data_IF_066671702059
#
_entry.id   IF_066671702059
#
_cell.length_a   1.000
_cell.length_b   1.000
_cell.length_c   1.000
_cell.angle_alpha   90.00
_cell.angle_beta   90.00
_cell.angle_gamma   90.00
#
_symmetry.space_group_name_H-M   'P 1'
#
loop_
_entity.id
_entity.type
_entity.pdbx_description
1 polymer ?
#
# COMPACT_ATOMS: atom_id res chain seq x y z
N UNK A 1 -22.18 -12.02 6.32
CA UNK A 1 -21.91 -10.59 6.42
C UNK A 1 -19.93 -11.35 6.74
N UNK A 2 -19.04 -10.81 5.74
CA UNK A 2 -17.81 -11.78 5.98
C UNK A 2 -16.92 -11.28 7.05
N UNK A 3 -16.38 -12.16 7.78
CA UNK A 3 -15.64 -11.74 9.03
C UNK A 3 -13.98 -11.15 8.34
N UNK A 4 -14.42 -10.22 8.29
CA UNK A 4 -12.86 -8.93 7.51
C UNK A 4 -12.02 -8.50 8.23
N UNK A 5 -12.23 -9.43 10.29
CA UNK A 5 -11.62 -8.45 10.86
C UNK A 5 -10.57 -9.66 12.00
N UNK A 6 -9.91 -10.68 11.14
CA UNK A 6 -9.04 -11.11 11.85
C UNK A 6 -7.89 -10.61 12.36
N UNK A 7 -7.53 -9.53 11.67
CA UNK A 7 -6.25 -8.96 12.42
C UNK A 7 -6.77 -7.21 13.31
N UNK A 8 -5.87 -7.51 14.55
CA UNK A 8 -6.35 -6.27 15.54
C UNK A 8 -5.65 -5.48 14.91
N UNK A 9 -5.70 -3.94 15.40
CA UNK A 9 -5.21 -2.63 15.06
C UNK A 9 -3.09 -3.04 15.33
N UNK A 10 -3.08 -3.40 16.51
CA UNK A 10 -1.96 -3.84 16.79
C UNK A 10 -0.99 -4.83 15.23
N UNK A 11 -1.35 -5.73 15.38
CA UNK A 11 -1.37 -6.50 14.00
C UNK A 11 -0.80 -5.63 12.45
N UNK A 12 -2.17 -4.88 12.37
CA UNK A 12 -1.92 -3.94 10.95
C UNK A 12 -0.72 -2.76 10.91
N UNK A 13 -0.98 -2.17 12.31
CA UNK A 13 0.56 -1.56 12.38
C UNK A 13 1.97 -2.18 12.68
N UNK A 14 1.84 -3.26 12.82
CA UNK A 14 3.24 -4.11 12.84
C UNK A 14 3.27 -4.33 11.14
N UNK A 15 2.69 -4.95 10.41
CA UNK A 15 2.73 -4.97 9.52
C UNK A 15 3.07 -3.62 8.23
N UNK A 16 2.17 -2.83 8.74
CA UNK A 16 3.02 -1.24 7.86
C UNK A 16 4.46 -1.08 8.33
N UNK A 17 4.84 -1.37 9.77
CA UNK A 17 6.24 -0.92 10.34
C UNK A 17 7.11 -1.95 9.30
N UNK A 18 6.83 -3.14 9.18
CA UNK A 18 7.67 -4.13 8.57
C UNK A 18 8.23 -3.72 6.99
N UNK A 19 6.94 -3.64 6.44
CA UNK A 19 6.85 -2.63 4.99
C UNK A 19 7.88 -1.71 4.97
N UNK A 20 7.44 -0.86 5.96
CA UNK A 20 8.06 0.54 6.05
C UNK A 20 9.64 0.80 6.45
N UNK A 21 9.62 -0.06 7.01
CA UNK A 21 11.27 -0.28 7.65
C UNK A 21 12.13 -1.37 6.06
N UNK A 22 11.47 -1.92 5.72
CA UNK A 22 11.46 -2.54 4.08
C UNK A 22 11.95 -1.35 3.41
N UNK A 23 11.05 -1.01 3.21
CA UNK A 23 11.09 0.35 2.15
C UNK A 23 12.54 1.90 2.16
N UNK A 24 12.52 1.50 3.77
CA UNK A 24 13.49 2.68 4.40
C UNK A 24 14.93 2.14 3.78
N UNK A 25 15.39 0.74 3.69
CA UNK A 25 16.50 0.09 3.32
C UNK A 25 16.67 0.48 1.97
N UNK A 26 15.70 0.41 1.38
CA UNK A 26 15.76 0.49 0.00
C UNK A 26 16.14 2.24 -1.27
N UNK A 27 15.13 2.84 -0.03
CA UNK A 27 15.46 4.89 -0.10
C UNK A 27 16.70 4.43 0.37
N UNK A 28 17.40 4.51 1.20
CA UNK A 28 18.43 4.87 1.52
C UNK A 28 19.46 4.26 1.08
N UNK A 29 19.82 3.02 -0.09
CA UNK A 29 20.71 3.19 -1.12
C UNK A 29 20.30 4.15 -2.25
N UNK A 30 19.66 4.79 -2.58
CA UNK A 30 18.58 5.92 -3.57
C UNK A 30 18.09 5.13 -4.37
N UNK A 31 17.58 3.75 -4.08
CA UNK A 31 16.67 2.95 -5.15
C UNK A 31 15.53 3.41 -5.12
N UNK A 32 15.17 3.35 -5.67
CA UNK A 32 13.13 3.04 -5.72
C UNK A 32 12.78 1.76 -6.07
N UNK A 33 11.51 1.21 -5.67
CA UNK A 33 11.23 -0.14 -5.85
C UNK A 33 9.96 -0.11 -7.25
N UNK A 34 9.88 0.83 -7.24
CA UNK A 34 8.41 1.27 -8.22
C UNK A 34 6.96 0.44 -8.83
N UNK A 35 7.24 -0.79 -7.84
CA UNK A 35 6.08 -1.83 -8.30
C UNK A 35 5.67 -2.14 -7.07
N UNK A 36 5.07 -1.45 -5.74
CA UNK A 36 4.87 -2.22 -4.34
C UNK A 36 3.55 -2.09 -4.81
N UNK A 37 3.14 -3.36 -4.73
CA UNK A 37 1.85 -3.63 -4.24
C UNK A 37 1.44 -4.93 -3.12
N UNK A 38 0.38 -5.36 -2.88
CA UNK A 38 0.37 -6.63 -2.25
C UNK A 38 0.80 -7.80 -1.96
N UNK A 39 0.65 -8.29 -3.59
CA UNK A 39 1.12 -9.12 -4.37
C UNK A 39 2.64 -9.34 -4.25
N UNK A 40 3.51 -8.21 -3.99
CA UNK A 40 4.94 -7.84 -3.25
C UNK A 40 4.74 -7.99 -1.97
N UNK A 41 4.24 -8.14 -1.43
CA UNK A 41 4.68 -8.01 0.25
C UNK A 41 4.46 -9.61 0.58
N UNK A 42 5.48 -10.36 1.33
CA UNK A 42 5.52 -11.90 1.52
C UNK A 42 5.54 -11.76 2.70
N UNK A 43 4.63 -12.76 3.55
CA UNK A 43 5.14 -12.94 4.53
C UNK A 43 5.81 -14.47 5.33
N UNK A 44 6.83 -13.84 6.12
CA UNK A 44 7.64 -15.37 6.43
C UNK A 44 7.03 -15.99 7.75
N UNK A 45 6.62 -16.90 7.45
CA UNK A 45 6.12 -18.14 8.54
C UNK A 45 7.06 -18.74 9.53
N UNK A 46 8.49 -18.27 9.24
CA UNK A 46 9.52 -18.38 10.34
C UNK A 46 10.24 -17.43 11.75
N UNK A 47 9.41 -16.23 11.35
CA UNK A 47 9.61 -15.35 12.12
C UNK A 47 8.55 -14.05 12.41
N UNK A 48 7.58 -14.40 11.43
CA UNK A 48 6.71 -13.64 11.39
C UNK A 48 6.42 -11.94 10.83
N UNK A 49 7.12 -11.85 10.30
CA UNK A 49 8.01 -10.91 9.61
C UNK A 49 7.23 -10.52 8.22
N UNK A 50 6.90 -9.52 7.71
CA UNK A 50 6.58 -9.23 6.40
C UNK A 50 7.74 -8.45 5.26
N UNK A 51 7.80 -8.87 4.34
CA UNK A 51 9.29 -8.39 3.39
C UNK A 51 8.72 -8.14 2.44
N UNK A 52 9.26 -6.71 1.58
CA UNK A 52 9.01 -6.54 -0.14
C UNK A 52 9.85 -7.24 -0.73
N UNK A 53 9.16 -7.68 -2.09
CA UNK A 53 10.06 -8.66 -2.66
C UNK A 53 9.79 -8.09 -4.26
N UNK A 54 10.52 -8.45 -5.26
CA UNK A 54 10.78 -8.69 -6.71
C UNK A 54 10.94 -7.01 -6.83
N UNK A 55 12.53 -7.20 -6.67
CA UNK A 55 13.39 -5.91 -7.58
C UNK A 55 13.59 -5.94 -8.42
N UNK A 56 12.55 -6.38 -9.59
CA UNK A 56 13.31 -6.60 -11.02
C UNK A 56 12.85 -5.27 -11.67
N UNK A 57 12.03 -4.10 -11.28
CA UNK A 57 12.04 -2.70 -11.54
C UNK A 57 13.03 -1.89 -10.41
N UNK A 58 13.41 -2.53 -9.31
CA UNK A 58 14.13 -1.69 -8.52
C UNK A 58 15.23 -0.95 -9.14
N UNK A 59 15.62 0.67 -8.91
CA UNK A 59 16.81 0.83 -9.67
C UNK A 59 16.63 1.92 -9.32
N UNK A 60 17.69 3.19 -9.66
CA UNK A 60 18.21 4.51 -9.63
C UNK A 60 17.14 5.63 -9.28
N UNK A 61 17.02 6.73 -8.93
CA UNK A 61 15.93 7.26 -8.78
C UNK A 61 15.35 8.40 -10.30
N UNK A 62 16.85 8.45 -10.75
CA UNK A 62 16.77 9.34 -11.91
C UNK A 62 16.82 8.01 -13.23
N UNK A 63 16.63 7.26 -13.08
CA UNK A 63 16.19 6.53 -14.36
C UNK A 63 15.22 6.42 -14.96
N UNK A 64 15.05 6.94 -16.80
CA UNK A 64 14.07 7.12 -17.02
C UNK A 64 13.17 5.69 -17.54
N UNK A 65 11.93 5.79 -17.05
CA UNK A 65 11.09 4.78 -18.05
C UNK A 65 10.31 5.23 -19.30
N UNK A 66 10.53 4.54 -20.05
CA UNK A 66 9.39 4.28 -21.32
C UNK A 66 8.03 4.52 -21.13
N UNK A 67 7.55 3.43 -20.49
CA UNK A 67 6.55 3.04 -20.24
C UNK A 67 6.22 2.63 -18.93
N UNK A 68 4.55 3.29 -18.47
CA UNK A 68 4.42 2.78 -17.14
C UNK A 68 3.91 1.61 -16.51
N UNK A 69 4.97 1.21 -15.82
CA UNK A 69 4.46 -0.38 -15.48
C UNK A 69 4.43 -0.41 -14.07
N UNK A 70 3.25 -0.96 -13.78
CA UNK A 70 2.98 -1.75 -12.37
C UNK A 70 1.67 -2.57 -11.69
N UNK A 71 1.26 -1.98 -10.93
CA UNK A 71 0.00 -2.35 -10.33
C UNK A 71 -1.06 -1.35 -10.16
N UNK A 72 -2.21 -0.61 -11.46
CA UNK A 72 -2.70 0.37 -11.51
C UNK A 72 -3.09 1.01 -10.33
N UNK A 73 -3.89 0.40 -9.51
CA UNK A 73 -4.34 1.25 -7.97
C UNK A 73 -3.06 1.78 -7.49
N UNK A 74 -1.73 1.16 -7.18
CA UNK A 74 -0.88 1.60 -6.34
C UNK A 74 0.28 2.65 -7.34
N UNK A 75 -0.21 2.70 -8.53
CA UNK A 75 1.00 3.57 -9.08
C UNK A 75 0.51 5.09 -9.06
N UNK A 76 1.60 5.83 -8.65
CA UNK A 76 0.92 7.17 -8.30
C UNK A 76 0.68 8.28 -9.57
N UNK A 77 -0.64 8.73 -9.09
CA UNK A 77 -1.10 10.06 -10.29
C UNK A 77 0.05 10.40 -11.00
N UNK A 78 1.04 11.25 -10.63
CA UNK A 78 2.21 11.83 -11.36
C UNK A 78 3.15 10.93 -12.70
N UNK A 79 2.44 9.72 -12.22
CA UNK A 79 3.40 8.53 -12.78
C UNK A 79 2.11 7.99 -14.02
N UNK A 80 0.74 8.01 -13.53
CA UNK A 80 0.19 7.86 -13.99
C UNK A 80 -0.49 8.66 -15.58
N UNK A 81 -0.69 10.18 -15.11
CA UNK A 81 -0.05 11.22 -15.67
C UNK A 81 0.88 11.45 -16.77
N UNK A 82 1.77 10.91 -16.54
CA UNK A 82 3.33 11.19 -17.02
C UNK A 82 4.21 12.32 -16.92
N UNK A 83 3.23 13.00 -15.44
CA UNK A 83 3.83 14.48 -15.42
C UNK A 83 5.54 13.75 -14.87
N UNK A 84 5.33 12.98 -14.00
CA UNK A 84 6.77 12.93 -13.56
C UNK A 84 6.99 11.61 -13.44
N UNK A 85 8.26 10.89 -13.67
CA UNK A 85 8.82 9.43 -13.54
C UNK A 85 8.58 9.41 -12.12
N UNK A 86 8.72 7.77 -11.86
CA UNK A 86 9.21 6.76 -10.59
C UNK A 86 9.70 7.68 -9.75
N UNK A 87 9.22 8.26 -8.29
CA UNK A 87 10.13 8.73 -7.38
C UNK A 87 10.37 7.91 -6.08
N UNK A 88 10.95 8.57 -5.25
CA UNK A 88 10.57 7.79 -3.63
C UNK A 88 9.38 8.29 -3.26
N UNK A 89 8.81 9.26 -3.98
CA UNK A 89 7.55 9.70 -3.20
C UNK A 89 6.42 9.09 -3.97
N UNK A 90 6.88 8.41 -4.88
CA UNK A 90 5.44 7.52 -5.78
C UNK A 90 5.43 6.39 -4.95
N UNK A 91 6.46 5.58 -4.27
CA UNK A 91 6.49 4.53 -3.44
C UNK A 91 5.87 4.94 -2.40
N UNK A 92 5.93 6.10 -1.88
CA UNK A 92 5.08 6.45 -0.35
C UNK A 92 3.79 6.40 -0.80
N UNK A 93 2.82 6.64 -2.53
CA UNK A 93 1.68 6.75 -2.32
C UNK A 93 1.54 5.33 -2.55
N UNK A 94 2.48 4.11 -3.21
CA UNK A 94 1.75 2.87 -2.93
C UNK A 94 1.89 2.66 -2.19
N UNK A 95 2.20 2.84 -0.81
CA UNK A 95 3.13 2.31 0.72
C UNK A 95 1.61 2.90 1.54
N UNK A 96 0.82 4.16 0.74
CA UNK A 96 -0.73 4.49 1.37
C UNK A 96 -2.07 3.44 0.62
N UNK A 97 -1.67 2.99 -0.58
CA UNK A 97 -2.74 2.20 -0.79
C UNK A 97 -2.80 0.70 -0.42
N UNK A 98 -1.37 0.35 0.01
CA UNK A 98 -0.71 -0.73 1.34
C UNK A 98 -1.34 -0.48 2.35
N UNK A 99 -1.56 0.57 3.35
CA UNK A 99 -1.76 1.11 4.14
C UNK A 99 -3.62 0.76 4.50
N UNK A 100 -4.19 1.71 3.40
CA UNK A 100 -5.58 1.35 2.87
C UNK A 100 -6.36 0.01 3.18
N UNK A 101 -5.07 -1.25 1.88
CA UNK A 101 -6.02 -2.16 1.92
C UNK A 101 -5.01 -3.19 3.01
N UNK A 102 -4.28 -2.53 3.90
CA UNK A 102 -4.46 -3.28 5.36
C UNK A 102 -5.50 -3.28 6.42
N UNK A 103 -5.83 -1.79 6.33
CA UNK A 103 -6.91 -1.66 6.93
C UNK A 103 -8.11 -1.83 7.13
N UNK A 104 -8.42 -1.93 5.36
CA UNK A 104 -9.64 -2.79 4.39
C UNK A 104 -9.86 -4.31 4.86
N UNK A 105 -8.68 -4.95 4.65
CA UNK A 105 -8.31 -6.52 4.58
C UNK A 105 -9.44 -6.70 3.12
N UNK A 106 -9.10 -5.89 1.91
CA UNK A 106 -9.76 -6.03 0.93
C UNK A 106 -8.74 -5.47 -0.30
N UNK A 107 -8.97 -5.73 -1.51
CA UNK A 107 -7.87 -5.26 -2.47
C UNK A 107 -8.79 -3.86 -2.77
N UNK A 108 -7.62 -2.67 -3.52
CA UNK A 108 -8.35 -1.71 -3.47
C UNK A 108 -8.87 -1.78 -5.05
N UNK A 109 -10.21 -0.99 -5.10
CA UNK A 109 -10.73 -0.17 -6.78
C UNK A 109 -11.33 -2.18 -6.72
N UNK A 110 -11.71 -3.05 -5.87
CA UNK A 110 -12.28 -4.73 -6.29
C UNK A 110 -13.50 -4.27 -7.20
N UNK A 111 -14.10 -3.31 -7.52
CA UNK A 111 -15.41 -3.15 -8.06
C UNK A 111 -15.15 -2.52 -9.62
N UNK A 112 -13.76 -2.48 -9.64
CA UNK A 112 -13.60 -1.54 -11.16
C UNK A 112 -12.53 -2.22 -12.04
N UNK A 113 -12.83 -2.27 -13.11
CA UNK A 113 -11.49 -2.61 -14.23
C UNK A 113 -10.27 -1.87 -13.89
N UNK A 114 -9.09 -2.61 -14.09
CA UNK A 114 -8.09 -1.87 -13.60
C UNK A 114 -7.60 -1.00 -15.39
N UNK A 115 -8.06 -0.13 -16.08
CA UNK A 115 -8.38 -0.07 -17.30
C UNK A 115 -7.84 1.10 -16.94
N UNK A 116 -7.91 2.53 -18.05
CA UNK A 116 -7.82 3.35 -18.62
C UNK A 116 -8.96 4.57 -18.12
N UNK A 117 -10.07 3.93 -17.61
CA UNK A 117 -11.12 4.56 -16.91
C UNK A 117 -10.41 4.44 -15.62
N UNK A 118 -10.14 3.56 -14.58
CA UNK A 118 -9.55 3.75 -13.25
C UNK A 118 -8.78 4.93 -13.34
N UNK A 119 -7.25 4.50 -14.51
CA UNK A 119 -6.76 5.79 -14.09
C UNK A 119 -6.91 6.90 -14.39
N UNK A 120 -8.06 7.50 -14.85
CA UNK A 120 -8.23 8.44 -15.18
C UNK A 120 -8.68 9.25 -13.76
N UNK A 121 -9.97 8.38 -13.58
CA UNK A 121 -10.38 8.59 -12.29
C UNK A 121 -9.42 9.12 -10.82
N UNK A 122 -8.40 7.62 -10.79
CA UNK A 122 -7.21 8.12 -9.28
C UNK A 122 -6.65 9.41 -10.25
N UNK A 123 -6.53 10.05 -11.42
CA UNK A 123 -5.74 11.50 -11.80
C UNK A 123 -6.61 12.14 -11.37
N UNK A 124 -7.91 11.93 -11.52
CA UNK A 124 -9.02 13.13 -11.11
C UNK A 124 -9.37 13.39 -9.56
N UNK A 125 -8.52 12.21 -8.59
CA UNK A 125 -8.69 12.39 -6.82
C UNK A 125 -9.60 11.37 -6.31
N UNK A 126 -9.83 10.23 -7.06
CA UNK A 126 -10.60 9.12 -6.64
C UNK A 126 -9.47 8.74 -6.13
N UNK A 127 -10.04 8.01 -4.52
CA UNK A 127 -8.93 7.39 -3.47
C UNK A 127 -10.02 6.25 -3.18
N UNK A 128 -9.47 4.85 -2.52
CA UNK A 128 -10.37 4.29 -2.27
C UNK A 128 -11.39 4.53 -0.56
N UNK A 129 -12.70 4.26 -0.51
CA UNK A 129 -13.20 4.82 0.87
C UNK A 129 -12.73 4.22 2.40
N UNK A 130 -12.38 4.98 3.08
CA UNK A 130 -11.53 5.13 4.32
C UNK A 130 -12.60 4.04 5.09
N UNK A 131 -12.52 2.56 5.95
CA UNK A 131 -13.79 2.48 6.29
C UNK A 131 -14.19 2.64 7.93
N UNK A 132 -14.89 2.95 8.22
CA UNK A 132 -15.38 2.86 10.03
C UNK A 132 -15.08 2.04 10.57
N UNK A 133 -14.31 2.78 11.66
CA UNK A 133 -13.45 1.85 12.47
C UNK A 133 -11.58 1.97 12.15
N UNK A 134 -10.99 2.56 11.44
CA UNK A 134 -9.92 2.67 10.93
C UNK A 134 -9.21 4.29 12.11
N UNK A 135 -8.77 4.23 12.75
CA UNK A 135 -7.69 5.09 14.08
C UNK A 135 -7.48 6.23 13.35
N UNK A 136 -8.02 7.59 13.85
CA UNK A 136 -8.15 8.73 13.01
C UNK A 136 -6.51 8.77 13.29
N UNK A 137 -5.33 8.84 13.76
CA UNK A 137 -4.10 9.26 13.29
C UNK A 137 -3.68 8.08 12.19
N UNK A 138 -4.20 6.89 11.80
CA UNK A 138 -3.50 6.02 11.14
C UNK A 138 -4.80 6.43 9.80
N UNK A 139 -5.45 6.89 9.16
CA UNK A 139 -6.29 7.21 8.47
C UNK A 139 -5.71 8.86 7.90
N UNK A 140 -5.21 10.01 8.87
CA UNK A 140 -4.64 10.78 8.46
C UNK A 140 -3.02 10.95 7.77
N UNK A 141 -2.82 9.58 7.93
CA UNK A 141 -1.00 9.55 7.21
C UNK A 141 -1.64 8.40 5.79
N UNK A 142 -2.43 7.65 5.77
CA UNK A 142 -3.19 7.42 4.59
C UNK A 142 -3.33 8.81 3.29
N UNK A 143 -3.97 9.45 4.19
CA UNK A 143 -4.90 10.48 3.45
C UNK A 143 -3.39 11.73 3.20
N UNK A 144 -1.92 11.73 3.95
CA UNK A 144 -1.27 12.23 3.46
C UNK A 144 -0.42 11.69 2.50
N UNK A 145 -0.07 10.60 2.46
CA UNK A 145 0.45 9.53 1.51
C UNK A 145 -0.23 9.52 0.46
N UNK A 146 -1.03 9.60 0.15
CA UNK A 146 -1.69 9.61 -1.49
C UNK A 146 -2.02 10.68 -1.90
N UNK A 147 -1.59 12.18 -1.34
CA UNK A 147 -1.75 12.95 -1.93
C UNK A 147 -1.13 13.27 -3.55
N UNK A 148 -2.25 14.11 -4.01
CA UNK A 148 -1.71 14.14 -5.49
C UNK A 148 -0.84 14.99 -5.92
N UNK A 149 -0.12 15.93 -5.07
CA UNK A 149 1.11 16.46 -5.40
C UNK A 149 2.35 15.51 -3.89
N UNK A 150 3.27 15.33 -5.39
CA UNK A 150 4.35 13.95 -4.62
C UNK A 150 5.06 15.01 -3.33
N UNK A 151 5.40 16.15 -3.51
CA UNK A 151 5.81 17.03 -2.43
C UNK A 151 5.38 17.17 -1.31
N UNK A 152 3.95 17.21 -1.15
CA UNK A 152 3.32 17.16 -0.02
C UNK A 152 3.41 15.53 0.62
N UNK A 153 3.89 14.39 0.40
CA UNK A 153 3.55 13.05 0.74
C UNK A 153 5.06 13.32 1.97
N UNK A 154 4.96 12.59 2.72
CA UNK A 154 6.38 12.08 4.06
C UNK A 154 7.19 11.75 3.42
N UNK A 155 8.57 11.93 3.58
CA UNK A 155 9.89 10.94 3.32
C UNK A 155 9.20 9.53 4.34
N UNK A 156 10.11 8.75 3.80
CA UNK A 156 10.27 7.70 4.44
C UNK A 156 10.61 7.68 5.91
N UNK A 157 11.71 8.40 6.13
CA UNK A 157 11.63 8.49 8.04
C UNK A 157 10.35 8.91 8.23
N UNK A 158 9.95 9.86 8.45
CA UNK A 158 9.20 10.65 8.87
C UNK A 158 8.06 9.73 8.81
N UNK A 159 7.38 9.25 7.70
CA UNK A 159 6.36 8.12 7.90
C UNK A 159 6.40 6.83 8.79
N UNK A 160 7.95 6.59 8.69
CA UNK A 160 8.24 5.74 10.26
C UNK A 160 8.12 5.69 11.24
N UNK A 161 8.47 7.03 11.51
CA UNK A 161 8.37 7.94 13.19
C UNK A 161 6.91 8.06 13.57
N UNK A 162 6.12 8.46 12.55
CA UNK A 162 4.69 8.53 12.45
C UNK A 162 4.23 7.32 12.82
N UNK A 163 4.39 6.23 12.14
CA UNK A 163 3.32 4.96 12.52
C UNK A 163 3.98 4.55 13.60
N UNK A 164 5.32 4.49 13.68
CA UNK A 164 5.87 3.93 14.98
C UNK A 164 5.12 4.68 16.31
N UNK A 165 5.08 6.20 16.33
CA UNK A 165 4.05 6.98 17.48
C UNK A 165 2.92 6.25 17.47
N UNK A 166 1.87 5.58 16.59
CA UNK A 166 0.55 5.66 16.90
C UNK A 166 0.81 4.01 17.32
N UNK A 167 2.06 3.02 16.99
CA UNK A 167 2.44 1.99 17.60
C UNK A 167 2.52 2.25 19.15
N UNK A 168 3.47 2.96 19.76
CA UNK A 168 3.25 3.01 21.07
C UNK A 168 2.10 3.31 21.55
N UNK A 169 1.65 3.96 21.03
CA UNK A 169 -0.25 4.19 21.88
C UNK A 169 -0.81 3.05 21.74
N UNK A 170 -1.21 1.91 20.88
CA UNK A 170 -1.50 0.96 20.93
C UNK A 170 -0.75 -0.09 22.11
N UNK A 171 0.50 -0.05 22.00
CA UNK A 171 1.16 -0.64 23.21
C UNK A 171 1.07 -0.52 24.56
N UNK A 172 1.17 1.42 25.15
CA UNK A 172 0.83 1.94 26.57
C UNK A 172 -0.80 1.66 26.79
N UNK A 173 -1.67 1.35 26.12
CA UNK A 173 -3.12 1.50 26.22
C UNK A 173 -3.55 0.08 26.69
N UNK A 174 -2.89 -0.99 27.17
CA UNK A 174 -3.34 -2.38 28.08
C UNK A 174 -2.78 -3.06 28.89
N UNK A 175 -3.43 -3.30 29.77
CA UNK A 175 -2.74 -4.57 30.91
C UNK A 175 -2.56 -5.58 30.11
N UNK A 176 -2.05 -6.40 30.75
CA UNK A 176 -1.60 -7.52 29.93
C UNK A 176 -2.40 -8.70 29.85
N UNK A 177 -2.03 -9.51 28.84
CA UNK A 177 -2.70 -11.01 28.25
C UNK A 177 -3.49 -11.07 27.39
N UNK A 178 -2.95 -10.57 26.03
CA UNK A 178 -3.61 -11.49 24.81
C UNK A 178 -2.24 -12.14 24.13
N UNK A 179 -2.39 -13.28 24.96
CA UNK A 179 -1.19 -14.03 24.09
C UNK A 179 -1.50 -14.82 22.62
N UNK A 180 -0.60 -14.22 21.61
CA UNK A 180 -0.86 -14.50 20.11
C UNK A 180 -1.41 -15.36 19.57
N UNK A 181 -3.03 -15.38 19.27
CA UNK A 181 -3.25 -16.17 18.08
C UNK A 181 -2.93 -15.36 17.03
N UNK A 182 -1.95 -14.57 16.57
CA UNK A 182 -1.73 -14.10 15.07
C UNK A 182 -1.52 -15.21 14.54
N UNK A 183 -0.47 -15.96 14.30
CA UNK A 183 -0.17 -17.50 13.73
C UNK A 183 -1.21 -18.25 13.49
N UNK A 184 -2.30 -18.37 14.41
CA UNK A 184 -3.76 -19.00 14.02
C UNK A 184 -4.61 -18.73 13.28
N UNK A 185 -4.76 -17.46 13.12
CA UNK A 185 -5.35 -15.99 12.11
C UNK A 185 -4.99 -16.20 10.89
N UNK A 186 -3.53 -16.15 10.57
CA UNK A 186 -2.81 -15.96 9.44
C UNK A 186 -2.95 -17.38 8.76
N UNK A 187 -2.57 -18.22 9.37
CA UNK A 187 -2.93 -19.71 8.54
C UNK A 187 -4.61 -20.38 8.33
N UNK A 188 -5.02 -19.79 9.06
CA UNK A 188 -6.86 -19.56 8.46
C UNK A 188 -7.07 -19.02 7.92
N UNK A 189 -6.48 -17.68 7.43
CA UNK A 189 -6.58 -16.97 6.36
C UNK A 189 -5.96 -17.37 5.14
N UNK A 190 -5.05 -18.07 5.03
CA UNK A 190 -4.45 -17.92 4.08
C UNK A 190 -5.15 -19.66 3.81
N UNK A 191 -5.50 -20.61 4.49
CA UNK A 191 -6.78 -22.03 4.25
C UNK A 191 -7.90 -21.44 3.55
N UNK A 192 -8.41 -20.36 4.18
CA UNK A 192 -9.87 -19.69 3.40
C UNK A 192 -9.23 -19.25 2.06
N UNK A 193 -8.10 -18.44 1.63
CA UNK A 193 -8.12 -17.77 0.75
C UNK A 193 -7.85 -18.73 -0.47
N UNK A 194 -6.70 -20.25 -0.54
CA UNK A 194 -6.98 -21.02 -1.19
C UNK A 194 -8.10 -21.92 -1.49
N UNK A 195 -9.02 -21.68 -0.86
CA UNK A 195 -10.65 -22.27 -0.86
C UNK A 195 -11.38 -21.42 -1.99
N UNK A 196 -11.13 -20.90 -2.55
CA UNK A 196 -12.08 -19.37 -3.36
C UNK A 196 -11.12 -19.48 -4.21
N UNK A 197 -11.70 -19.73 -5.55
CA UNK A 197 -10.81 -19.78 -6.70
C UNK A 197 -11.23 -18.24 -7.51
N UNK A 198 -12.48 -17.52 -7.34
CA UNK A 198 -12.50 -16.40 -7.49
C UNK A 198 -11.72 -15.48 -6.97
N UNK A 199 -11.30 -15.25 -5.76
CA UNK A 199 -10.17 -14.58 -4.79
C UNK A 199 -9.28 -14.35 -5.48
N UNK A 200 -8.61 -15.53 -5.56
CA UNK A 200 -7.16 -15.73 -5.97
C UNK A 200 -7.06 -15.29 -7.31
N UNK A 201 -7.74 -14.85 -8.35
CA UNK A 201 -7.66 -13.95 -9.66
C UNK A 201 -7.87 -12.37 -9.74
N UNK A 202 -8.18 -12.29 -8.38
CA UNK A 202 -8.42 -10.49 -7.87
C UNK A 202 -7.07 -10.09 -7.54
N UNK A 203 -6.49 -11.19 -6.18
CA UNK A 203 -5.47 -10.92 -5.48
C UNK A 203 -4.03 -11.08 -6.59
N UNK A 204 -4.28 -11.54 -7.80
CA UNK A 204 -2.99 -11.84 -9.00
C UNK A 204 -3.55 -11.07 -9.83
N UNK A 205 -4.13 -10.24 -9.87
CA UNK A 205 -4.42 -8.84 -10.72
C UNK A 205 -2.77 -7.85 -10.55
N UNK A 206 -1.67 -8.83 -11.45
CA UNK A 206 -0.42 -8.40 -12.08
C UNK A 206 0.00 -7.53 -11.99
N UNK A 207 1.14 -6.88 -12.24
CA UNK A 207 1.73 -5.73 -12.73
C UNK A 207 1.77 -5.78 -14.01
N UNK A 208 1.58 -4.76 -14.49
CA UNK A 208 1.31 -5.02 -16.36
C UNK A 208 1.82 -3.61 -17.15
N UNK A 209 2.23 -3.60 -18.12
CA UNK A 209 2.77 -1.97 -18.76
C UNK A 209 1.21 -1.35 -19.53
N UNK A 210 1.48 -0.01 -18.99
CA UNK A 210 0.37 0.68 -19.62
C UNK A 210 0.61 1.63 -20.65
N UNK A 211 0.10 2.44 -21.52
CA UNK A 211 0.12 3.07 -22.81
C UNK A 211 -0.82 4.18 -22.32
N UNK A 212 -0.88 5.10 -21.44
CA UNK A 212 -1.75 5.95 -21.15
C UNK A 212 -1.23 7.47 -21.29
N UNK A 213 -2.14 7.85 -22.70
CA UNK A 213 -1.65 9.32 -22.61
C UNK A 213 -2.99 10.60 -22.50
N UNK A 214 -2.54 12.10 -22.57
CA UNK A 214 -3.76 12.64 -22.68
C UNK A 214 -4.50 12.68 -20.88
N UNK A 215 -3.49 12.53 -20.03
CA UNK A 215 -4.30 12.58 -18.92
C UNK A 215 -4.01 14.52 -18.39
N UNK A 216 -4.97 14.87 -17.74
CA UNK A 216 -4.76 15.89 -16.61
C UNK A 216 -3.87 15.78 -15.74
N UNK A 217 -3.59 17.11 -15.37
CA UNK A 217 -2.59 16.94 -13.77
C UNK A 217 -3.46 16.46 -12.64
N UNK A 218 -2.73 15.59 -12.29
CA UNK A 218 -2.83 15.26 -11.17
C UNK A 218 -3.61 15.70 -9.88
N UNK A 219 -5.11 16.09 -9.40
CA UNK A 219 -5.59 16.53 -7.98
C UNK A 219 -5.99 15.69 -7.39
N UNK A 220 -6.14 16.58 -5.71
CA UNK A 220 -6.74 15.45 -4.98
C UNK A 220 -8.70 15.78 -5.06
N UNK A 221 -9.51 14.92 -4.62
CA UNK A 221 -10.98 14.89 -4.99
C UNK A 221 -11.33 16.38 -4.37
N UNK A 222 -12.23 17.55 -4.75
CA UNK A 222 -12.94 18.04 -3.79
C UNK A 222 -14.17 17.63 -3.03
N UNK A 223 -13.63 18.24 -1.61
CA UNK A 223 -14.62 17.53 -0.49
C UNK A 223 -15.66 18.46 -0.82
#
# INVERSE_FOLDING_TARGET
MANHHLLTWKERIMITLDILNALHRIHKVDAIHRDLHSGNILHSPRNYNWYISDFGFCGPADKPSDSIYGNLPYIAPEVIARIKEYTKASDIYSVAILMWEISAGKPPFKDHNYDKDLAMCIVNGMRPKILPGTPLEYKKLIEQCWDADPSKRPDINTLYDEVKKISKLYYQNKNETQMNNYHNKINLQIKINNKTSKSIDFLFKSSKVYCFNNFPNPRNATK
#
